data_IF_468143618172
#
_entry.id   IF_468143618172
#
_cell.length_a   1.000
_cell.length_b   1.000
_cell.length_c   1.000
_cell.angle_alpha   90.00
_cell.angle_beta   90.00
_cell.angle_gamma   90.00
#
_symmetry.space_group_name_H-M   'P 1'
#
loop_
_entity.id
_entity.type
_entity.pdbx_description
1 polymer ?
#
# COMPACT_ATOMS: atom_id res chain seq x y z
N UNK A 1 -30.86 11.41 -7.02
CA UNK A 1 -30.81 10.59 -5.60
C UNK A 1 -29.64 9.98 -5.34
N UNK A 2 -28.98 9.16 -6.16
CA UNK A 2 -27.78 8.66 -5.97
C UNK A 2 -26.75 9.65 -5.65
N UNK A 3 -26.45 10.35 -6.52
CA UNK A 3 -25.17 11.73 -6.34
C UNK A 3 -25.47 12.27 -4.92
N UNK A 4 -26.76 12.28 -4.47
CA UNK A 4 -26.88 12.86 -3.20
C UNK A 4 -26.09 11.70 -1.78
N UNK A 5 -26.62 10.59 -2.41
CA UNK A 5 -26.27 9.53 -1.41
C UNK A 5 -24.64 9.60 -1.41
N UNK A 6 -23.94 9.25 -2.02
CA UNK A 6 -22.62 9.33 -2.35
C UNK A 6 -22.01 11.01 -1.39
N UNK A 7 -22.65 12.13 -1.61
CA UNK A 7 -22.31 13.40 -1.08
C UNK A 7 -22.38 13.20 0.61
N UNK A 8 -23.14 12.72 0.75
CA UNK A 8 -23.60 12.44 2.10
C UNK A 8 -22.70 11.31 2.80
N UNK A 9 -22.80 10.45 2.00
CA UNK A 9 -21.35 8.92 2.52
C UNK A 9 -20.05 9.83 2.67
N UNK A 10 -19.98 10.70 1.68
CA UNK A 10 -18.31 11.38 1.41
C UNK A 10 -18.58 12.35 2.61
N UNK A 11 -19.45 12.98 3.07
CA UNK A 11 -19.09 13.74 4.21
C UNK A 11 -19.68 13.30 5.35
N UNK A 12 -20.10 12.49 5.68
CA UNK A 12 -20.03 11.83 7.03
C UNK A 12 -18.64 10.88 6.91
N UNK A 13 -18.56 10.10 6.63
CA UNK A 13 -16.91 8.95 6.51
C UNK A 13 -15.73 10.16 6.54
N UNK A 14 -15.44 11.14 5.38
CA UNK A 14 -14.54 12.10 5.39
C UNK A 14 -14.38 13.27 5.89
N UNK A 15 -15.40 13.52 6.74
CA UNK A 15 -15.48 15.31 7.49
C UNK A 15 -15.58 14.79 8.78
N UNK A 16 -16.97 13.74 9.32
CA UNK A 16 -17.11 13.71 10.59
C UNK A 16 -16.42 12.25 11.13
N UNK A 17 -15.59 11.41 10.08
CA UNK A 17 -15.19 10.01 10.64
C UNK A 17 -15.99 9.15 10.82
N UNK A 18 -17.45 9.12 10.10
CA UNK A 18 -18.64 8.10 10.72
C UNK A 18 -19.12 7.46 9.04
N UNK A 19 -18.63 6.66 9.29
CA UNK A 19 -18.98 5.70 8.11
C UNK A 19 -20.36 4.90 8.35
N UNK A 20 -21.62 4.54 7.60
CA UNK A 20 -22.54 4.50 8.19
C UNK A 20 -22.70 2.64 7.52
N UNK A 21 -22.24 2.50 6.16
CA UNK A 21 -21.75 0.61 5.40
C UNK A 21 -20.62 0.37 6.72
N UNK A 22 -19.74 0.80 7.34
CA UNK A 22 -18.85 0.60 8.18
C UNK A 22 -19.26 0.17 9.26
N UNK A 23 -20.27 1.07 9.76
CA UNK A 23 -20.97 0.34 11.01
C UNK A 23 -22.10 -0.40 10.71
N UNK A 24 -22.89 -0.69 9.63
CA UNK A 24 -24.19 -1.44 9.69
C UNK A 24 -23.20 -3.00 9.66
N UNK A 25 -22.03 -3.00 9.06
CA UNK A 25 -21.14 -4.11 9.00
C UNK A 25 -20.76 -4.62 9.87
N UNK A 26 -20.07 -3.57 10.83
CA UNK A 26 -20.06 -3.72 12.60
C UNK A 26 -21.01 -4.00 13.40
N UNK A 27 -21.96 -3.54 13.39
CA UNK A 27 -23.11 -4.24 13.88
C UNK A 27 -23.53 -5.91 13.87
N UNK A 28 -23.93 -5.73 12.24
CA UNK A 28 -23.83 -7.15 11.80
C UNK A 28 -22.22 -8.50 12.17
N UNK A 29 -21.50 -7.60 12.42
CA UNK A 29 -20.08 -8.53 12.60
C UNK A 29 -20.43 -9.01 14.00
N UNK A 30 -20.63 -8.53 15.13
CA UNK A 30 -20.53 -8.47 16.22
C UNK A 30 -21.22 -9.90 16.77
N UNK A 31 -22.22 -10.23 16.31
CA UNK A 31 -22.79 -11.44 16.55
C UNK A 31 -21.97 -12.85 16.87
N UNK A 32 -21.23 -13.13 15.77
CA UNK A 32 -20.32 -13.55 15.17
C UNK A 32 -19.00 -13.89 16.05
N UNK A 33 -17.74 -12.03 16.08
CA UNK A 33 -17.21 -12.06 17.25
C UNK A 33 -17.53 -12.56 18.19
N UNK A 34 -18.58 -12.05 19.18
CA UNK A 34 -18.72 -12.94 20.18
C UNK A 34 -18.86 -13.97 20.26
N UNK A 35 -19.56 -14.99 19.56
CA UNK A 35 -19.44 -16.52 19.47
C UNK A 35 -18.32 -17.00 19.44
N UNK A 36 -17.40 -16.24 18.57
CA UNK A 36 -15.75 -16.89 18.50
C UNK A 36 -15.07 -16.45 19.62
N UNK A 37 -15.00 -15.65 19.72
CA UNK A 37 -14.42 -14.92 21.03
C UNK A 37 -14.48 -16.02 22.18
N UNK A 38 -15.84 -16.19 22.56
CA UNK A 38 -16.24 -17.46 23.45
C UNK A 38 -15.64 -18.80 23.06
N UNK A 39 -15.80 -18.97 21.64
CA UNK A 39 -14.52 -20.54 21.13
C UNK A 39 -12.99 -20.18 21.61
N UNK A 40 -12.90 -19.38 21.71
CA UNK A 40 -11.14 -18.49 21.46
C UNK A 40 -10.84 -18.86 23.11
N UNK A 41 -11.83 -18.48 24.23
CA UNK A 41 -11.65 -17.63 25.56
C UNK A 41 -11.52 -19.68 26.08
N UNK A 42 -12.18 -20.84 25.62
CA UNK A 42 -12.80 -21.78 26.55
C UNK A 42 -10.77 -22.12 25.74
N UNK A 43 -9.82 -22.01 25.14
CA UNK A 43 -8.91 -22.56 24.73
C UNK A 43 -7.65 -21.74 25.22
N UNK A 44 -7.96 -20.56 25.65
CA UNK A 44 -6.41 -19.79 25.66
C UNK A 44 -6.89 -18.95 27.39
N UNK A 45 -5.82 -19.13 28.10
CA UNK A 45 -5.87 -18.86 29.63
C UNK A 45 -4.77 -17.15 29.98
N UNK A 46 -4.25 -16.75 28.58
CA UNK A 46 -3.31 -15.68 29.06
C UNK A 46 -3.96 -14.49 28.75
N UNK A 47 -3.11 -13.65 28.59
CA UNK A 47 -3.54 -12.05 28.75
C UNK A 47 -3.79 -11.58 27.39
N UNK A 48 -4.98 -10.96 27.74
CA UNK A 48 -5.53 -10.49 25.84
C UNK A 48 -5.71 -8.71 25.88
N UNK A 49 -5.20 -8.44 25.04
CA UNK A 49 -5.82 -7.24 24.88
C UNK A 49 -6.84 -7.07 23.84
N UNK A 50 -8.10 -6.69 23.61
CA UNK A 50 -9.34 -6.58 22.66
C UNK A 50 -9.37 -5.42 22.19
N UNK A 51 -9.35 -5.68 20.35
CA UNK A 51 -8.92 -4.73 19.35
C UNK A 51 -9.94 -5.21 18.30
N UNK A 52 -11.19 -5.58 18.81
CA UNK A 52 -12.26 -5.99 17.27
C UNK A 52 -12.69 -5.49 15.90
N UNK A 53 -11.86 -6.03 15.22
CA UNK A 53 -12.00 -5.72 13.56
C UNK A 53 -13.29 -6.28 12.61
N UNK A 54 -14.55 -5.37 13.38
CA UNK A 54 -15.56 -6.03 13.44
C UNK A 54 -16.67 -5.89 11.90
N UNK A 55 -15.98 -5.38 10.86
CA UNK A 55 -16.52 -5.19 9.90
C UNK A 55 -15.38 -5.88 8.65
N UNK A 56 -14.24 -6.26 8.78
CA UNK A 56 -13.01 -6.88 7.89
C UNK A 56 -13.84 -8.01 7.45
N UNK A 57 -14.45 -8.75 8.28
CA UNK A 57 -14.78 -10.81 7.77
C UNK A 57 -15.86 -10.14 6.35
N UNK A 58 -16.63 -8.88 6.13
CA UNK A 58 -17.43 -8.51 5.04
C UNK A 58 -16.50 -7.54 3.62
N UNK A 59 -15.13 -7.22 4.53
CA UNK A 59 -14.16 -6.74 3.30
C UNK A 59 -13.86 -7.63 2.39
N UNK A 60 -13.53 -7.27 1.04
CA UNK A 60 -12.88 -8.18 -0.19
C UNK A 60 -11.60 -8.51 0.74
N UNK A 61 -10.73 -9.56 0.36
CA UNK A 61 -9.27 -9.62 0.69
C UNK A 61 -8.16 -8.87 -0.39
N UNK A 62 -8.28 -7.37 0.70
CA UNK A 62 -7.13 -6.39 -0.32
C UNK A 62 -7.36 -5.41 -0.77
N UNK A 63 -6.74 -4.34 -1.49
CA UNK A 63 -6.68 -3.46 -2.67
C UNK A 63 -7.32 -3.98 -3.79
N UNK A 64 -7.83 -5.12 -3.91
CA UNK A 64 -7.10 -5.85 -5.73
C UNK A 64 -8.08 -4.43 -6.62
N UNK A 65 -9.18 -3.82 -6.32
CA UNK A 65 -10.17 -3.16 -7.22
C UNK A 65 -9.50 -1.80 -7.73
N UNK A 66 -7.74 -1.39 -7.05
CA UNK A 66 -7.10 -0.33 -7.59
C UNK A 66 -6.72 -0.34 -9.02
N UNK A 67 -7.06 0.42 -9.96
CA UNK A 67 -6.12 0.49 -10.98
C UNK A 67 -4.47 0.63 -11.00
N UNK A 68 -3.99 1.09 -10.26
CA UNK A 68 -2.47 0.89 -9.88
C UNK A 68 -2.39 -0.48 -9.16
N UNK A 69 -2.79 -1.22 -8.81
CA UNK A 69 -2.57 -2.66 -8.13
C UNK A 69 -2.03 -3.39 -9.32
N UNK A 70 -3.09 -2.94 -10.45
CA UNK A 70 -2.95 -3.88 -11.54
C UNK A 70 -2.14 -3.38 -12.52
N UNK A 71 -2.07 -2.15 -12.64
CA UNK A 71 -0.45 -1.75 -13.61
C UNK A 71 0.52 -2.10 -12.89
N UNK A 72 0.72 -1.91 -11.77
CA UNK A 72 2.04 -2.18 -10.85
C UNK A 72 2.23 -4.09 -11.04
N UNK A 73 1.32 -4.92 -11.04
CA UNK A 73 1.57 -6.14 -11.13
C UNK A 73 1.71 -6.34 -12.63
N UNK A 74 0.71 -5.96 -13.48
CA UNK A 74 1.26 -5.70 -14.81
C UNK A 74 2.75 -5.86 -15.55
N UNK A 75 3.38 -4.34 -15.25
CA UNK A 75 4.51 -3.94 -15.41
C UNK A 75 5.54 -5.00 -14.91
N UNK A 76 5.52 -4.89 -13.07
CA UNK A 76 6.91 -5.98 -13.20
C UNK A 76 6.64 -7.31 -13.36
N UNK A 77 5.35 -8.10 -13.88
CA UNK A 77 5.94 -8.97 -14.70
C UNK A 77 6.58 -9.20 -16.39
N UNK A 78 6.71 -7.87 -16.73
CA UNK A 78 7.07 -7.46 -18.00
C UNK A 78 8.73 -7.10 -17.66
N UNK A 79 8.73 -6.88 -16.44
CA UNK A 79 10.48 -6.76 -16.37
C UNK A 79 10.94 -8.08 -15.59
N UNK A 80 10.21 -8.66 -14.90
CA UNK A 80 10.86 -9.94 -15.24
C UNK A 80 11.29 -10.70 -15.88
N UNK A 81 10.40 -10.78 -16.75
CA UNK A 81 10.02 -11.27 -18.44
C UNK A 81 11.48 -10.73 -19.05
N UNK A 82 11.72 -9.06 -19.27
CA UNK A 82 12.67 -8.88 -19.84
C UNK A 82 14.22 -8.94 -19.09
N UNK A 83 14.40 -9.66 -18.04
CA UNK A 83 15.50 -9.77 -17.10
C UNK A 83 16.56 -8.41 -17.04
N UNK A 84 16.55 -7.39 -17.20
CA UNK A 84 17.28 -6.17 -17.41
C UNK A 84 18.51 -6.33 -16.23
N UNK A 85 19.92 -5.75 -17.43
CA UNK A 85 20.71 -5.63 -16.06
C UNK A 85 21.00 -5.20 -15.63
N UNK A 86 20.32 -3.94 -15.10
CA UNK A 86 19.56 -2.58 -13.88
C UNK A 86 18.61 -2.30 -14.31
N UNK A 87 17.46 -1.97 -13.40
CA UNK A 87 16.18 -1.51 -13.28
C UNK A 87 16.35 0.24 -12.56
N UNK A 88 15.84 0.73 -13.12
CA UNK A 88 16.25 2.01 -12.39
C UNK A 88 14.90 2.00 -12.09
N UNK A 89 14.03 2.75 -11.60
CA UNK A 89 12.87 3.29 -11.21
C UNK A 89 12.48 4.83 -10.98
N UNK A 90 11.88 5.86 -11.54
CA UNK A 90 11.69 7.30 -10.78
C UNK A 90 10.61 7.40 -10.32
N UNK A 91 10.37 7.52 -9.05
CA UNK A 91 9.02 8.07 -8.40
C UNK A 91 7.83 7.07 -8.27
N UNK A 92 7.91 5.50 -8.85
CA UNK A 92 7.04 4.72 -7.82
C UNK A 92 6.58 4.91 -6.92
N UNK A 93 5.60 3.98 -6.02
CA UNK A 93 5.62 3.78 -4.96
C UNK A 93 6.67 2.91 -5.08
N UNK A 94 7.03 2.92 -3.30
CA UNK A 94 8.12 2.21 -3.03
C UNK A 94 6.87 0.38 -2.25
N UNK A 95 5.90 0.72 -2.09
CA UNK A 95 5.04 0.10 -1.49
C UNK A 95 4.10 -0.58 -2.80
N UNK A 96 3.96 -0.05 -3.67
CA UNK A 96 3.59 -0.93 -5.11
C UNK A 96 4.78 -1.19 -5.90
N UNK A 97 4.71 -1.02 -7.09
CA UNK A 97 5.54 -1.29 -8.42
C UNK A 97 6.92 -1.97 -7.56
N UNK A 98 7.68 -0.55 -7.23
CA UNK A 98 9.06 -0.94 -6.70
C UNK A 98 8.94 -2.34 -5.51
N UNK A 99 8.17 -2.53 -4.99
CA UNK A 99 8.17 -3.64 -3.97
C UNK A 99 7.81 -4.96 -4.96
N UNK A 100 6.86 -5.06 -5.67
CA UNK A 100 6.69 -5.90 -6.80
C UNK A 100 7.75 -6.26 -7.38
N UNK A 101 8.80 -5.33 -7.84
CA UNK A 101 10.01 -5.75 -8.54
C UNK A 101 11.66 -5.77 -7.89
N UNK A 102 11.08 -5.53 -6.48
CA UNK A 102 12.48 -5.82 -5.39
C UNK A 102 12.10 -7.11 -4.76
N UNK A 103 11.04 -7.78 -4.71
CA UNK A 103 10.76 -9.22 -4.85
C UNK A 103 11.54 -10.14 -5.75
N UNK A 104 11.90 -10.08 -6.93
CA UNK A 104 12.71 -10.53 -8.14
C UNK A 104 14.31 -9.98 -8.37
N UNK A 105 14.55 -8.59 -8.24
CA UNK A 105 15.17 -8.40 -8.91
C UNK A 105 15.56 -7.13 -7.81
N UNK A 106 16.93 -6.71 -7.26
CA UNK A 106 17.23 -5.15 -7.35
C UNK A 106 17.15 -4.40 -8.00
N UNK A 107 16.44 -3.36 -7.56
CA UNK A 107 15.83 -1.92 -7.92
C UNK A 107 16.42 -1.10 -7.54
N UNK A 108 16.77 0.38 -8.34
CA UNK A 108 17.80 1.26 -7.52
C UNK A 108 16.11 2.11 -8.20
N UNK A 109 16.02 2.92 -6.96
CA UNK A 109 15.03 4.03 -6.96
C UNK A 109 15.18 5.48 -6.93
N UNK A 110 14.80 6.13 -7.55
CA UNK A 110 14.82 8.54 -7.25
C UNK A 110 13.44 8.43 -7.31
N UNK A 111 13.66 9.50 -5.73
CA UNK A 111 12.54 9.95 -5.47
C UNK A 111 12.55 11.09 -4.55
N UNK A 112 12.17 11.88 -4.57
CA UNK A 112 12.04 13.61 -3.79
C UNK A 112 11.65 13.06 -2.67
N UNK A 113 10.62 12.14 -2.33
CA UNK A 113 10.52 11.27 -1.02
C UNK A 113 11.31 10.71 -0.11
N UNK A 114 11.58 11.27 0.63
CA UNK A 114 12.37 10.74 1.53
C UNK A 114 12.11 9.52 2.30
N UNK A 115 13.00 8.36 2.26
CA UNK A 115 12.58 7.12 3.03
C UNK A 115 13.67 6.11 3.69
N UNK A 116 13.12 6.84 5.29
CA UNK A 116 14.17 6.26 6.35
C UNK A 116 14.89 4.73 6.22
N UNK A 117 13.61 3.67 5.90
CA UNK A 117 13.54 2.48 6.29
C UNK A 117 14.56 1.84 5.20
N UNK A 118 15.43 1.22 5.47
CA UNK A 118 16.11 -0.14 4.12
C UNK A 118 15.47 -1.40 4.08
N UNK A 119 15.16 -1.54 2.82
CA UNK A 119 14.47 -2.58 2.50
C UNK A 119 14.62 -3.76 1.02
N UNK A 120 15.34 -5.00 1.76
CA UNK A 120 16.30 -5.86 0.65
C UNK A 120 15.95 -5.58 -0.56
N UNK A 121 16.53 -5.76 -1.24
CA UNK A 121 16.66 -5.37 -2.92
C UNK A 121 15.82 -3.83 -3.43
N UNK A 122 15.93 -3.10 -2.84
CA UNK A 122 15.48 -1.96 -2.51
C UNK A 122 17.09 -0.76 -2.61
N UNK A 123 17.59 0.21 -3.67
CA UNK A 123 18.99 0.79 -3.47
C UNK A 123 18.44 1.88 -3.78
N UNK A 124 17.74 3.05 -2.56
CA UNK A 124 17.15 4.00 -2.85
C UNK A 124 17.91 4.95 -2.57
N UNK A 125 17.78 6.51 -3.49
CA UNK A 125 18.02 7.60 -3.55
C UNK A 125 17.39 8.60 -3.69
N UNK A 126 17.40 9.32 -2.65
CA UNK A 126 16.45 11.24 -2.63
C UNK A 126 17.43 11.69 -3.65
N UNK A 127 16.47 11.98 -4.48
CA UNK A 127 16.62 12.84 -5.78
C UNK A 127 15.80 13.90 -6.64
N UNK A 128 16.18 15.15 -6.73
CA UNK A 128 15.06 16.18 -7.18
C UNK A 128 15.74 16.53 -8.69
N UNK A 129 14.98 15.59 -9.65
CA UNK A 129 15.60 15.67 -11.18
C UNK A 129 15.29 16.90 -11.78
N UNK A 130 14.46 18.29 -10.78
CA UNK A 130 14.43 19.47 -11.28
C UNK A 130 15.43 20.36 -10.80
N UNK A 131 16.24 19.82 -10.10
CA UNK A 131 17.52 19.92 -9.50
C UNK A 131 18.75 19.37 -9.52
N UNK A 132 19.54 20.13 -10.72
CA UNK A 132 20.81 19.24 -12.01
C UNK A 132 21.97 18.74 -10.73
N UNK A 133 22.14 19.39 -9.64
CA UNK A 133 23.04 19.36 -7.92
C UNK A 133 22.56 17.80 -7.29
N UNK A 134 21.22 17.06 -7.57
CA UNK A 134 20.87 15.91 -7.04
C UNK A 134 21.34 14.84 -7.56
N UNK A 135 21.34 14.96 -8.75
CA UNK A 135 21.21 13.85 -9.56
C UNK A 135 23.10 14.06 -9.85
N UNK A 136 23.98 14.95 -9.92
CA UNK A 136 25.15 14.79 -10.62
C UNK A 136 26.24 13.58 -9.73
N UNK A 137 26.19 13.09 -8.65
CA UNK A 137 26.78 12.25 -8.23
C UNK A 137 26.90 11.13 -8.97
N UNK A 138 25.54 11.00 -9.52
CA UNK A 138 25.02 9.90 -10.67
C UNK A 138 25.90 9.69 -11.98
N UNK A 139 25.72 10.71 -12.46
CA UNK A 139 25.90 10.64 -13.59
C UNK A 139 27.95 11.25 -13.77
N UNK A 140 28.96 9.99 -13.89
CA UNK A 140 30.32 10.61 -14.34
C UNK A 140 30.68 11.80 -14.71
N UNK A 141 30.48 12.91 -14.66
CA UNK A 141 31.20 14.21 -14.90
C UNK A 141 31.46 14.76 -16.49
N UNK A 142 30.72 13.61 -17.45
CA UNK A 142 30.23 13.87 -18.34
C UNK A 142 28.00 14.09 -18.66
N UNK A 143 28.21 15.23 -19.07
CA UNK A 143 27.26 15.63 -19.37
C UNK A 143 26.44 14.83 -20.51
N UNK A 144 25.35 14.02 -20.16
CA UNK A 144 24.73 14.10 -21.77
C UNK A 144 22.93 13.28 -21.12
N UNK A 145 22.35 14.32 -21.17
CA UNK A 145 21.21 14.21 -21.66
C UNK A 145 20.91 14.74 -22.66
#
# INVERSE_FOLDING_TARGET
MKQILIKLHWLTSSQFGIDPLRLWRSVCGLPTFISDWWKFRKTYTGKITIMPCLHDRFEEGGTTKSEYFWQDLLVSRWVYEARPQLHVDVGSRVDGFVAHVASFREVEVFDIRNITTQVPGIVFRQADFQSMKSVTSYTNGGGIL
#
